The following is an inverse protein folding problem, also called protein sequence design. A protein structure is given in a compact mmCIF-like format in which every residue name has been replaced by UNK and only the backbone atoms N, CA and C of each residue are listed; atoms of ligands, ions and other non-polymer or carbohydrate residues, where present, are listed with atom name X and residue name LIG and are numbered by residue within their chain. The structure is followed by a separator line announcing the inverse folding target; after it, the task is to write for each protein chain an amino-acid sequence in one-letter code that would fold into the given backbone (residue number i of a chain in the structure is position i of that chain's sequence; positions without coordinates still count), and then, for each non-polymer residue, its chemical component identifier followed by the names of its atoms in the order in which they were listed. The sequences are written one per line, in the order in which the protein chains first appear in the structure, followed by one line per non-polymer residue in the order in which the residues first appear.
data_IF_817591203337
#
_entry.id   IF_817591203337
#
_cell.length_a   1.000
_cell.length_b   1.000
_cell.length_c   1.000
_cell.angle_alpha   90.00
_cell.angle_beta   90.00
_cell.angle_gamma   90.00
#
_symmetry.space_group_name_H-M   'P 1'
#
loop_
_entity.id
_entity.type
_entity.pdbx_description
1 polymer ?
#
# COMPACT_ATOMS: atom_id res chain seq x y z
N UNK A 1 11.96 53.54 -13.35
CA UNK A 1 10.97 52.40 -14.48
C UNK A 1 11.70 51.62 -12.98
N UNK A 2 10.98 51.26 -12.22
CA UNK A 2 11.17 50.65 -11.00
C UNK A 2 9.79 49.78 -9.89
N UNK A 3 8.47 49.38 -10.88
CA UNK A 3 7.12 49.03 -10.51
C UNK A 3 7.01 48.00 -11.04
N UNK A 4 7.73 46.99 -11.94
CA UNK A 4 7.13 45.88 -12.36
C UNK A 4 7.87 44.48 -11.66
N UNK A 5 8.37 44.68 -10.76
CA UNK A 5 8.89 43.28 -9.78
C UNK A 5 7.51 42.75 -8.93
N UNK A 6 6.59 43.29 -8.38
CA UNK A 6 5.81 42.38 -7.32
C UNK A 6 5.12 41.38 -8.44
N UNK A 7 4.37 41.71 -9.64
CA UNK A 7 4.04 40.83 -10.76
C UNK A 7 4.63 39.74 -10.65
N UNK A 8 6.09 39.28 -11.07
CA UNK A 8 6.33 38.17 -11.19
C UNK A 8 6.33 37.14 -10.25
N UNK A 9 6.02 37.57 -8.67
CA UNK A 9 6.12 36.09 -7.67
C UNK A 9 4.43 35.75 -7.66
N UNK A 10 3.69 36.54 -8.31
CA UNK A 10 1.96 36.07 -8.22
C UNK A 10 2.08 34.94 -9.49
N UNK A 11 3.07 34.78 -10.10
CA UNK A 11 2.75 33.80 -11.40
C UNK A 11 3.38 32.53 -11.05
N UNK A 12 4.99 32.73 -9.82
CA UNK A 12 5.51 31.69 -9.70
C UNK A 12 4.92 30.77 -8.92
N UNK A 13 3.30 30.84 -7.89
CA UNK A 13 2.94 30.34 -6.76
C UNK A 13 2.07 28.93 -7.64
N UNK A 14 1.54 29.02 -9.10
CA UNK A 14 1.05 28.08 -9.25
C UNK A 14 1.08 26.43 -9.99
N UNK A 15 2.60 26.42 -9.76
CA UNK A 15 3.11 25.16 -9.98
C UNK A 15 3.38 24.51 -8.77
N UNK A 16 2.14 24.02 -7.87
CA UNK A 16 2.29 22.91 -7.29
C UNK A 16 1.26 21.67 -7.48
N UNK A 17 2.77 21.01 -7.96
CA UNK A 17 2.22 19.28 -8.62
C UNK A 17 1.79 18.58 -7.31
N UNK A 18 1.00 18.32 -6.88
CA UNK A 18 0.41 17.46 -6.18
C UNK A 18 0.45 15.99 -6.30
N UNK A 19 1.62 15.05 -5.87
CA UNK A 19 2.27 14.02 -5.78
C UNK A 19 0.70 12.80 -5.21
N UNK A 20 0.41 12.71 -6.15
CA UNK A 20 -1.30 11.77 -6.04
C UNK A 20 -0.71 10.84 -5.56
N UNK A 21 0.21 9.63 -5.77
CA UNK A 21 0.44 8.24 -5.64
C UNK A 21 1.36 7.85 -4.13
N UNK A 22 2.14 7.02 -3.70
CA UNK A 22 3.15 6.90 -3.31
C UNK A 22 3.38 5.29 -4.13
N UNK A 23 4.38 5.07 -4.85
CA UNK A 23 5.37 3.84 -4.97
C UNK A 23 5.74 3.01 -3.89
N UNK A 24 5.64 1.60 -3.55
CA UNK A 24 5.82 1.02 -2.52
C UNK A 24 6.41 -0.02 -2.98
N UNK A 25 8.03 -0.27 -3.13
CA UNK A 25 8.65 -1.44 -4.02
C UNK A 25 8.19 -2.51 -3.03
N UNK A 26 7.41 -3.70 -3.37
CA UNK A 26 7.38 -4.53 -3.22
C UNK A 26 8.07 -5.62 -2.78
N UNK A 27 9.55 -5.53 -3.14
CA UNK A 27 10.53 -6.15 -2.15
C UNK A 27 11.11 -5.25 -0.92
N UNK A 28 10.69 -4.33 -0.69
CA UNK A 28 11.31 -3.09 0.21
C UNK A 28 12.63 -2.98 -0.02
N UNK A 29 13.25 -3.13 -1.31
CA UNK A 29 14.56 -2.45 -1.33
C UNK A 29 14.93 -0.84 -1.90
N UNK A 30 14.23 -0.75 -2.14
CA UNK A 30 14.35 0.44 -2.17
C UNK A 30 13.21 1.27 -1.30
N UNK A 31 13.40 2.81 -1.31
CA UNK A 31 12.89 3.76 -0.56
C UNK A 31 11.30 3.72 -1.21
N UNK A 32 10.57 4.58 -0.54
CA UNK A 32 8.97 4.38 -1.14
C UNK A 32 9.02 5.43 -2.02
N UNK A 33 8.92 6.15 -3.06
CA UNK A 33 8.56 7.42 -4.26
C UNK A 33 7.35 7.42 -4.40
N UNK A 34 7.32 9.04 -4.63
CA UNK A 34 6.12 9.83 -4.61
C UNK A 34 5.86 10.21 -6.21
N UNK A 35 4.63 10.01 -6.74
CA UNK A 35 4.39 10.43 -8.40
C UNK A 35 3.20 10.70 -8.56
N UNK A 36 2.83 11.46 -9.43
CA UNK A 36 1.64 11.83 -10.20
C UNK A 36 1.14 10.75 -10.95
N UNK A 37 1.59 9.62 -11.54
CA UNK A 37 1.61 8.76 -12.60
C UNK A 37 1.95 7.56 -12.27
N UNK A 38 0.66 6.50 -12.70
CA UNK A 38 1.42 5.25 -11.83
C UNK A 38 1.40 4.56 -13.84
N UNK A 39 2.57 4.06 -13.90
CA UNK A 39 2.70 3.66 -15.19
C UNK A 39 3.02 2.05 -15.04
N UNK A 40 2.69 1.49 -16.64
CA UNK A 40 3.06 0.08 -16.68
C UNK A 40 4.51 -0.17 -15.95
N UNK A 41 5.22 0.52 -16.47
CA UNK A 41 6.85 0.20 -16.24
C UNK A 41 6.81 -0.27 -14.29
N UNK A 42 6.37 0.84 -13.79
CA UNK A 42 6.21 0.62 -12.12
C UNK A 42 5.50 -0.74 -11.89
N UNK A 43 4.40 -1.09 -12.51
CA UNK A 43 3.70 -2.43 -12.05
C UNK A 43 4.89 -3.43 -12.13
N UNK A 44 5.47 -3.38 -13.47
CA UNK A 44 6.38 -4.28 -13.86
C UNK A 44 8.10 -4.14 -13.28
N UNK A 45 8.04 -3.20 -12.50
CA UNK A 45 9.23 -3.41 -11.62
C UNK A 45 9.08 -3.45 -10.17
N UNK A 46 7.83 -4.39 -9.91
CA UNK A 46 7.23 -4.68 -9.08
C UNK A 46 7.02 -3.76 -7.79
N UNK A 47 6.50 -2.07 -8.35
CA UNK A 47 6.01 -1.44 -7.40
C UNK A 47 4.36 -1.60 -6.69
N UNK A 48 4.13 -1.32 -5.76
CA UNK A 48 2.75 -1.27 -5.07
C UNK A 48 2.29 0.46 -5.17
N UNK A 49 1.24 0.61 -6.44
CA UNK A 49 1.19 2.08 -6.47
C UNK A 49 -0.71 1.94 -5.01
N UNK A 50 -0.22 3.30 -4.37
CA UNK A 50 -1.70 3.75 -3.41
C UNK A 50 -1.61 5.08 -3.32
N UNK A 51 -2.72 5.23 -3.34
CA UNK A 51 -3.01 6.84 -3.15
C UNK A 51 -2.77 7.56 -2.01
N UNK A 52 -1.68 8.73 -1.79
CA UNK A 52 -1.02 9.55 -1.04
C UNK A 52 -2.18 9.71 0.50
N UNK A 53 -3.46 9.83 0.39
CA UNK A 53 -4.47 10.19 1.31
C UNK A 53 -4.42 8.94 1.90
N UNK A 54 -4.58 7.89 1.30
CA UNK A 54 -5.24 6.51 1.63
C UNK A 54 -4.35 5.57 2.64
N UNK A 55 -2.94 6.38 2.51
CA UNK A 55 -1.96 5.66 3.14
C UNK A 55 -2.11 5.10 4.33
N UNK A 56 -2.31 6.08 5.19
CA UNK A 56 -2.52 6.41 6.79
C UNK A 56 -3.81 4.95 6.88
N UNK A 57 -5.06 5.19 6.33
CA UNK A 57 -6.25 4.11 6.31
C UNK A 57 -5.77 2.87 5.83
N UNK A 58 -5.09 2.60 4.83
CA UNK A 58 -4.36 1.47 4.40
C UNK A 58 -3.03 0.79 5.62
N UNK A 59 -2.50 1.33 6.03
CA UNK A 59 -1.68 1.20 6.90
C UNK A 59 -2.55 0.51 8.19
N UNK A 60 -3.17 1.36 8.76
CA UNK A 60 -4.26 1.04 9.65
C UNK A 60 -5.07 0.03 9.70
N UNK A 61 -5.27 -0.28 8.63
CA UNK A 61 -5.63 -1.64 8.12
C UNK A 61 -5.16 -2.85 8.12
N UNK A 62 -3.91 -2.81 7.67
CA UNK A 62 -3.12 -3.65 7.76
C UNK A 62 -2.38 -3.92 8.72
N UNK A 63 -2.53 -3.27 9.75
CA UNK A 63 -2.21 -4.01 11.28
C UNK A 63 -3.09 -4.27 11.59
N UNK A 64 -4.23 -4.04 11.67
CA UNK A 64 -5.61 -4.93 12.00
C UNK A 64 -5.41 -5.78 11.49
N UNK A 65 -5.34 -5.96 10.20
CA UNK A 65 -4.77 -7.49 9.60
C UNK A 65 -4.07 -8.45 10.57
N UNK A 66 -2.61 -7.59 10.70
CA UNK A 66 -1.92 -8.20 11.42
C UNK A 66 -1.88 -9.25 12.59
N UNK A 67 -3.12 -8.21 13.64
CA UNK A 67 -3.94 -8.28 14.72
C UNK A 67 -4.42 -9.44 14.60
N UNK A 68 -5.22 -9.75 13.56
CA UNK A 68 -6.30 -10.78 13.62
C UNK A 68 -5.62 -12.11 12.99
N UNK A 69 -4.18 -12.26 12.78
CA UNK A 69 -3.49 -13.24 12.17
C UNK A 69 -2.70 -13.66 13.26
N UNK A 70 -2.39 -12.71 13.68
CA UNK A 70 -1.21 -13.45 15.23
C UNK A 70 -2.90 -13.81 16.03
N UNK A 71 -3.69 -13.67 15.96
CA UNK A 71 -4.76 -14.14 16.97
C UNK A 71 -5.11 -15.27 16.49
N UNK A 72 -4.58 -16.96 17.51
CA UNK A 72 -5.29 -18.01 17.06
C UNK A 72 -6.36 -18.54 17.08
N UNK A 73 -7.31 -17.48 17.73
CA UNK A 73 -8.43 -17.58 17.83
C UNK A 73 -9.80 -17.80 16.85
N UNK A 74 -9.38 -16.60 15.89
CA UNK A 74 -10.02 -16.62 14.73
C UNK A 74 -10.26 -17.29 13.58
N UNK A 75 -11.21 -18.08 13.23
CA UNK A 75 -12.28 -18.70 12.88
C UNK A 75 -12.82 -17.91 11.78
N UNK A 76 -11.88 -17.29 10.47
CA UNK A 76 -12.91 -16.61 9.47
C UNK A 76 -13.50 -16.90 8.60
N UNK A 77 -14.41 -16.26 8.03
CA UNK A 77 -15.14 -16.40 6.16
C UNK A 77 -13.67 -15.42 5.44
N UNK A 78 -13.64 -15.73 4.73
CA UNK A 78 -13.23 -14.51 3.32
C UNK A 78 -13.46 -13.21 3.91
N UNK A 79 -12.52 -12.00 3.64
CA UNK A 79 -13.33 -10.64 3.90
C UNK A 79 -12.85 -10.17 2.22
N UNK A 80 -13.80 -8.79 1.88
CA UNK A 80 -13.30 -8.25 0.90
C UNK A 80 -13.62 -7.14 1.26
N UNK A 81 -12.63 -5.78 1.51
CA UNK A 81 -12.78 -4.45 2.02
C UNK A 81 -12.43 -3.80 1.17
N UNK A 82 -12.72 -2.47 1.00
CA UNK A 82 -12.07 -1.05 -0.05
C UNK A 82 -11.86 0.12 0.90
N UNK A 83 -10.22 0.58 0.46
CA UNK A 83 -9.93 1.69 1.14
C UNK A 83 -9.81 2.30 -0.30
N UNK A 84 -10.58 3.62 -0.30
CA UNK A 84 -10.09 4.45 -1.65
C UNK A 84 -10.15 3.48 -2.64
N UNK A 85 -8.65 3.60 -3.59
CA UNK A 85 -8.70 2.72 -4.94
C UNK A 85 -8.17 1.32 -4.55
N UNK A 86 -8.01 1.15 -3.39
CA UNK A 86 -7.37 -0.31 -3.07
C UNK A 86 -8.33 -1.37 -2.55
N UNK A 87 -8.28 -2.26 -2.77
CA UNK A 87 -9.17 -3.61 -2.71
C UNK A 87 -8.39 -4.48 -1.94
N UNK A 88 -8.78 -4.92 -0.42
CA UNK A 88 -8.02 -6.14 0.32
C UNK A 88 -9.40 -7.47 0.28
N UNK A 89 -8.36 -8.81 -0.69
CA UNK A 89 -9.27 -9.71 -0.56
C UNK A 89 -8.64 -10.54 0.28
N UNK A 90 -9.18 -11.64 1.23
CA UNK A 90 -8.86 -12.29 2.21
C UNK A 90 -9.16 -13.23 1.96
N UNK A 91 -8.52 -14.34 1.93
CA UNK A 91 -9.23 -15.82 1.48
C UNK A 91 -8.58 -17.02 2.71
N UNK A 92 -9.25 -17.50 3.91
CA UNK A 92 -8.82 -18.46 4.89
C UNK A 92 -9.01 -20.38 4.16
N UNK A 93 -7.82 -20.96 3.68
CA UNK A 93 -8.36 -22.03 3.42
C UNK A 93 -7.95 -22.75 4.63
N UNK A 94 -8.71 -23.69 5.56
CA UNK A 94 -8.54 -23.99 7.13
C UNK A 94 -7.80 -25.47 6.04
N UNK A 95 -7.15 -26.29 6.92
CA UNK A 95 -6.19 -27.19 6.95
C UNK A 95 -6.14 -27.89 8.70
N UNK A 96 -6.21 -29.17 7.65
CA UNK A 96 -6.02 -30.28 9.29
C UNK A 96 -5.92 -29.54 10.62
N UNK A 97 -4.83 -29.28 10.82
CA UNK A 97 -3.93 -28.66 11.73
C UNK A 97 -3.87 -26.83 12.20
N UNK A 98 -4.30 -26.11 11.29
CA UNK A 98 -3.80 -24.53 11.19
C UNK A 98 -4.59 -24.36 10.25
N UNK A 99 -5.05 -22.91 10.18
CA UNK A 99 -5.61 -22.32 9.05
C UNK A 99 -4.56 -21.10 8.15
N UNK A 100 -4.59 -21.38 7.19
CA UNK A 100 -3.70 -20.68 6.45
C UNK A 100 -4.67 -19.44 5.44
N UNK A 101 -3.97 -18.37 5.31
CA UNK A 101 -4.76 -16.87 4.85
C UNK A 101 -3.42 -16.84 3.85
N UNK A 102 -4.40 -16.00 2.20
CA UNK A 102 -4.44 -15.77 1.41
C UNK A 102 -4.68 -14.12 1.77
N UNK A 103 -4.04 -13.09 1.50
CA UNK A 103 -4.54 -11.87 1.26
C UNK A 103 -3.14 -11.25 0.40
N UNK A 104 -4.29 -10.65 -0.23
CA UNK A 104 -3.70 -9.84 -1.72
C UNK A 104 -4.61 -8.45 -1.26
N UNK A 105 -3.89 -7.27 -1.92
CA UNK A 105 -3.76 -5.82 -2.17
C UNK A 105 -3.79 -5.88 -3.24
N UNK A 106 -5.35 -4.99 -3.93
CA UNK A 106 -4.84 -5.11 -5.18
C UNK A 106 -5.45 -3.19 -5.36
N UNK A 107 -5.04 -2.57 -6.12
CA UNK A 107 -5.05 -1.10 -6.64
C UNK A 107 -5.15 -1.03 -7.49
N UNK A 108 -6.37 0.04 -8.03
CA UNK A 108 -6.61 0.56 -9.35
C UNK A 108 -6.63 2.16 -9.44
N UNK A 109 -5.47 2.04 -10.59
CA UNK A 109 -5.27 3.43 -10.91
C UNK A 109 -5.52 4.35 -11.88
N UNK A 110 -6.59 3.46 -12.81
CA UNK A 110 -7.23 3.85 -13.74
C UNK A 110 -6.70 2.96 -14.75
N UNK A 111 -5.43 3.27 -15.72
CA UNK A 111 -5.13 2.25 -16.26
C UNK A 111 -4.34 1.27 -16.10
N UNK A 112 -3.67 0.98 -15.05
CA UNK A 112 -2.77 0.58 -13.87
C UNK A 112 -3.33 0.28 -12.48
N UNK A 113 -3.44 -1.23 -12.57
CA UNK A 113 -3.34 -2.36 -11.81
C UNK A 113 -2.33 -2.69 -10.84
N UNK A 114 -2.30 -2.38 -9.58
CA UNK A 114 -1.15 -2.67 -9.07
C UNK A 114 -0.83 -3.76 -8.11
N UNK A 115 -0.65 -4.84 -7.54
CA UNK A 115 -1.55 -6.07 -6.84
C UNK A 115 0.37 -6.20 -5.50
N UNK A 116 -0.36 -6.43 -4.16
CA UNK A 116 0.94 -6.98 -3.22
C UNK A 116 0.29 -8.00 -2.67
N UNK A 117 1.06 -9.14 -2.22
CA UNK A 117 0.98 -10.55 -1.55
C UNK A 117 1.28 -10.02 -0.31
N UNK A 118 0.17 -9.81 0.62
CA UNK A 118 0.80 -9.34 1.82
C UNK A 118 0.51 -10.57 3.13
N UNK A 119 -0.27 -11.88 2.71
CA UNK A 119 -0.15 -12.93 3.23
C UNK A 119 0.17 -14.41 1.59
N UNK A 120 1.19 -15.33 2.17
CA UNK A 120 1.12 -16.42 1.05
C UNK A 120 0.67 -17.28 2.13
N UNK A 121 -0.40 -18.18 1.41
CA UNK A 121 -0.74 -19.53 2.50
C UNK A 121 0.08 -20.59 2.13
N UNK A 122 1.03 -20.57 1.26
CA UNK A 122 2.37 -21.76 1.36
C UNK A 122 3.26 -21.34 2.78
N UNK A 123 3.56 -20.25 3.03
CA UNK A 123 3.78 -19.90 4.28
C UNK A 123 3.83 -20.44 5.88
N UNK A 124 4.45 -20.31 6.78
CA UNK A 124 3.79 -19.72 8.59
C UNK A 124 3.29 -18.54 8.63
N UNK A 125 2.08 -18.75 9.23
CA UNK A 125 1.58 -17.57 9.75
C UNK A 125 3.06 -16.51 10.94
N UNK A 126 3.78 -17.31 11.43
CA UNK A 126 5.17 -16.22 12.05
C UNK A 126 5.62 -15.39 10.69
N UNK A 127 5.61 -16.57 10.11
CA UNK A 127 6.60 -15.53 8.63
C UNK A 127 5.74 -14.64 7.89
N UNK A 128 4.43 -14.82 7.91
CA UNK A 128 4.02 -14.04 7.45
C UNK A 128 3.50 -12.60 8.34
N UNK A 129 3.63 -12.87 9.83
CA UNK A 129 3.53 -12.06 10.55
C UNK A 129 4.90 -11.12 9.77
N UNK A 130 5.99 -11.72 10.44
CA UNK A 130 7.22 -10.93 10.16
C UNK A 130 7.18 -10.46 9.20
N UNK A 131 6.81 -10.67 7.74
CA UNK A 131 6.38 -10.14 6.49
C UNK A 131 6.12 -8.64 6.55
N UNK A 132 4.80 -9.00 6.83
CA UNK A 132 3.57 -7.78 7.57
C UNK A 132 4.12 -6.70 8.41
N UNK A 133 5.04 -7.23 9.15
CA UNK A 133 5.67 -6.33 10.17
C UNK A 133 6.70 -5.20 9.54
N UNK A 134 7.15 -6.44 8.50
CA UNK A 134 8.40 -5.48 8.03
C UNK A 134 7.96 -4.29 6.72
N UNK A 135 7.21 -4.96 6.30
CA UNK A 135 6.41 -4.19 5.53
C UNK A 135 5.93 -2.40 6.12
N UNK A 136 5.31 -2.96 7.70
CA UNK A 136 4.73 -1.43 7.80
C UNK A 136 5.71 -0.91 8.50
N UNK A 137 6.80 -1.20 8.73
CA UNK A 137 7.78 -0.09 9.15
C UNK A 137 8.64 0.27 8.31
N UNK A 138 8.34 -0.43 6.60
CA UNK A 138 9.15 0.02 5.92
C UNK A 138 8.31 1.47 5.07
N UNK A 139 7.10 1.25 5.08
CA UNK A 139 5.94 2.11 4.58
C UNK A 139 5.58 3.42 5.76
N UNK A 140 5.66 3.11 6.85
CA UNK A 140 5.93 3.93 7.93
C UNK A 140 7.01 4.97 7.82
N UNK A 141 7.81 4.20 7.76
CA UNK A 141 9.49 5.02 7.34
C UNK A 141 9.32 6.26 6.81
N UNK A 142 8.58 6.22 5.78
CA UNK A 142 8.31 6.90 4.10
C UNK A 142 7.14 7.72 5.02
N UNK A 143 6.58 7.39 5.34
CA UNK A 143 5.10 8.92 5.89
C UNK A 143 5.31 10.04 7.03
N UNK A 144 6.90 10.19 7.26
CA UNK A 144 6.52 10.91 8.02
C UNK A 144 6.48 12.71 7.84
#
# INVERSE_FOLDING_TARGET
MRKFIPLLFVFLSSFTFSQKYALVDTKMILPVTFTDVVTLEHSYKGYFAMERNDIHPIVAKVEEIAKKLADKKNKGQGFSYTVGNTTFTGIIIPLIKNERFDIVLTTDCGMVKTKLHLCDPKISVESNLFYINTWLKYVKSAIK
#
